data_IF_410477347615
#
_entry.id   IF_410477347615
#
_cell.length_a   1.000
_cell.length_b   1.000
_cell.length_c   1.000
_cell.angle_alpha   90.00
_cell.angle_beta   90.00
_cell.angle_gamma   90.00
#
_symmetry.space_group_name_H-M   'P 1'
#
loop_
_entity.id
_entity.type
_entity.pdbx_description
1 polymer ?
#
# COMPACT_ATOMS: atom_id res chain seq x y z
N UNK A 1 -5.42 13.74 23.66
CA UNK A 1 -5.23 14.52 22.81
C UNK A 1 -3.86 13.87 22.81
N UNK A 2 -3.47 12.68 21.45
CA UNK A 2 -4.33 12.62 19.79
C UNK A 2 -4.11 11.28 19.64
N UNK A 3 -4.99 10.87 19.44
CA UNK A 3 -5.18 9.19 18.81
C UNK A 3 -3.96 9.34 17.45
N UNK A 4 -3.14 8.93 17.59
CA UNK A 4 -1.88 8.80 17.00
C UNK A 4 -1.85 7.59 15.87
N UNK A 5 -3.95 7.63 14.84
CA UNK A 5 -4.42 6.80 13.93
C UNK A 5 -3.37 7.08 12.61
N UNK A 6 -2.80 5.74 12.08
CA UNK A 6 -2.76 5.78 10.82
C UNK A 6 -4.35 6.17 10.15
N UNK A 7 -3.78 7.56 9.46
CA UNK A 7 -5.09 8.04 8.58
C UNK A 7 -5.92 6.95 7.72
N UNK A 8 -6.50 5.96 7.96
CA UNK A 8 -6.94 4.68 6.87
C UNK A 8 -7.68 4.93 6.31
N UNK A 9 -8.37 6.07 6.75
CA UNK A 9 -9.18 6.98 5.25
C UNK A 9 -8.73 7.32 4.02
N UNK A 10 -7.87 7.96 4.06
CA UNK A 10 -6.43 8.55 3.09
C UNK A 10 -5.79 7.20 2.75
N UNK A 11 -5.33 5.60 3.39
CA UNK A 11 -5.43 4.49 3.00
C UNK A 11 -5.77 4.02 2.03
N UNK A 12 -7.27 3.89 2.46
CA UNK A 12 -8.43 3.22 1.56
C UNK A 12 -8.64 3.81 0.16
N UNK A 13 -8.67 5.50 0.27
CA UNK A 13 -8.49 6.22 -0.74
C UNK A 13 -7.32 5.82 -2.00
N UNK A 14 -5.82 5.90 -1.16
CA UNK A 14 -4.76 5.69 -1.92
C UNK A 14 -5.03 4.33 -2.78
N UNK A 15 -5.38 3.30 -1.94
CA UNK A 15 -5.59 2.15 -2.26
C UNK A 15 -7.09 2.03 -3.73
N UNK A 16 -7.91 2.73 -3.86
CA UNK A 16 -8.83 2.65 -4.39
C UNK A 16 -8.60 3.51 -5.45
N UNK A 17 -7.81 4.20 -5.50
CA UNK A 17 -7.25 4.86 -6.83
C UNK A 17 -6.19 3.82 -7.61
N UNK A 18 -5.93 2.42 -7.07
CA UNK A 18 -4.78 1.66 -7.99
C UNK A 18 -5.75 0.29 -8.02
N UNK A 19 -6.56 0.50 -8.98
CA UNK A 19 -7.14 -1.02 -9.51
C UNK A 19 -6.54 -2.42 -9.42
N UNK A 20 -5.41 -2.13 -10.10
CA UNK A 20 -4.27 -3.39 -9.93
C UNK A 20 -4.50 -4.08 -8.35
N UNK A 21 -4.61 -3.09 -6.97
CA UNK A 21 -4.65 -3.64 -5.93
C UNK A 21 -6.08 -4.19 -5.56
N UNK A 22 -7.16 -3.59 -5.77
CA UNK A 22 -8.45 -3.97 -5.11
C UNK A 22 -9.47 -4.96 -6.33
N UNK A 23 -9.38 -4.34 -7.39
CA UNK A 23 -10.38 -4.49 -8.17
C UNK A 23 -10.01 -5.66 -9.68
N UNK A 24 -10.71 -6.87 -8.59
CA UNK A 24 -10.34 -7.91 -9.67
C UNK A 24 -11.00 -8.35 -10.68
N UNK A 25 -12.22 -7.29 -11.10
CA UNK A 25 -12.59 -6.90 -12.42
C UNK A 25 -12.04 -6.53 -13.36
N UNK A 26 -11.16 -5.67 -13.16
CA UNK A 26 -9.57 -4.70 -13.95
C UNK A 26 -8.91 -5.68 -14.63
N UNK A 27 -8.76 -5.99 -15.53
CA UNK A 27 -8.03 -6.02 -16.72
C UNK A 27 -6.50 -6.15 -16.06
N UNK A 28 -6.10 -4.83 -15.45
CA UNK A 28 -4.70 -4.57 -14.57
C UNK A 28 -4.85 -5.02 -13.69
N UNK A 29 -5.90 -5.83 -12.90
CA UNK A 29 -5.52 -6.55 -11.90
C UNK A 29 -4.38 -8.06 -11.92
N UNK A 30 -4.45 -8.55 -12.90
CA UNK A 30 -3.64 -10.11 -13.38
C UNK A 30 -2.44 -9.59 -13.95
N UNK A 31 -2.59 -8.08 -14.06
CA UNK A 31 -0.76 -7.69 -14.47
C UNK A 31 0.09 -7.67 -12.94
N UNK A 32 0.72 -8.59 -12.50
CA UNK A 32 1.97 -8.15 -11.43
C UNK A 32 3.00 -7.06 -11.80
N UNK A 33 3.18 -6.79 -12.98
CA UNK A 33 4.07 -5.07 -12.92
C UNK A 33 3.22 -4.32 -12.30
N UNK A 34 1.99 -4.18 -12.94
CA UNK A 34 1.06 -2.99 -12.67
C UNK A 34 0.92 -2.93 -10.63
N UNK A 35 0.10 -4.22 -10.71
CA UNK A 35 0.26 -4.35 -9.00
C UNK A 35 1.20 -4.29 -8.31
N UNK A 36 2.79 -4.93 -8.54
CA UNK A 36 3.62 -4.27 -8.17
C UNK A 36 4.30 -2.74 -7.74
N UNK A 37 4.19 -2.18 -8.89
CA UNK A 37 4.20 -0.26 -9.19
C UNK A 37 3.10 0.26 -8.14
N UNK A 38 1.90 -0.27 -8.50
CA UNK A 38 1.05 0.21 -7.20
C UNK A 38 1.12 0.01 -5.80
N UNK A 39 1.70 -1.11 -5.38
CA UNK A 39 2.40 -1.19 -4.19
C UNK A 39 3.32 -0.24 -3.90
N UNK A 40 4.66 -0.44 -4.50
CA UNK A 40 5.46 0.44 -4.44
C UNK A 40 5.47 2.16 -4.06
N UNK A 41 4.10 2.75 -4.82
CA UNK A 41 3.72 3.94 -5.14
C UNK A 41 3.18 3.98 -3.83
N UNK A 42 2.03 3.32 -2.84
CA UNK A 42 1.94 3.22 -1.64
C UNK A 42 2.58 3.39 -0.79
N UNK A 43 3.75 2.89 -0.31
CA UNK A 43 5.10 2.51 0.27
C UNK A 43 5.76 4.26 0.20
N UNK A 44 6.05 4.43 -1.15
CA UNK A 44 6.44 5.74 -1.39
C UNK A 44 5.52 6.86 -1.17
N UNK A 45 4.62 6.75 -0.58
CA UNK A 45 3.54 8.00 -0.13
C UNK A 45 3.53 7.65 1.28
N UNK A 46 3.30 6.72 1.78
CA UNK A 46 3.20 6.31 3.09
C UNK A 46 4.39 6.13 4.04
N UNK A 47 5.14 6.41 2.98
CA UNK A 47 6.75 6.20 3.57
C UNK A 47 7.34 7.68 3.55
N UNK A 48 6.97 8.89 2.49
CA UNK A 48 7.37 9.75 3.01
C UNK A 48 6.97 10.84 3.46
N UNK A 49 5.49 11.40 4.00
CA UNK A 49 4.60 11.82 4.53
C UNK A 49 4.70 12.74 5.22
N UNK A 50 5.65 11.85 6.74
CA UNK A 50 5.67 12.67 7.70
C UNK A 50 6.43 11.97 9.31
N UNK A 51 7.23 12.86 9.78
CA UNK A 51 8.17 12.61 11.23
C UNK A 51 8.20 11.38 12.01
N UNK A 52 7.27 10.50 11.88
CA UNK A 52 7.21 9.59 12.61
C UNK A 52 7.94 8.61 12.51
N UNK A 53 9.00 8.67 12.32
CA UNK A 53 10.02 7.26 12.27
C UNK A 53 9.45 5.80 12.81
N UNK A 54 9.06 5.46 13.48
CA UNK A 54 9.47 4.22 14.36
C UNK A 54 7.38 3.63 13.37
N UNK A 55 6.63 4.26 13.52
CA UNK A 55 5.27 3.91 12.99
C UNK A 55 5.54 3.55 10.84
N UNK A 56 5.76 4.60 10.63
CA UNK A 56 6.57 4.27 9.53
C UNK A 56 7.05 2.38 9.12
N UNK A 57 7.79 2.29 9.84
CA UNK A 57 8.79 1.22 9.69
C UNK A 57 7.85 -0.43 9.49
N UNK A 58 6.94 0.44 10.76
CA UNK A 58 5.53 -0.68 10.77
C UNK A 58 4.88 -1.30 9.64
N UNK A 59 4.62 0.27 9.81
CA UNK A 59 3.86 0.17 7.82
C UNK A 59 4.22 -0.48 7.08
N UNK A 60 5.19 0.31 6.64
CA UNK A 60 6.42 -0.04 5.49
C UNK A 60 6.57 -1.19 5.41
N UNK A 61 6.85 -2.03 6.51
CA UNK A 61 7.13 -3.51 6.78
C UNK A 61 6.14 -4.68 6.54
N UNK A 62 5.10 -4.17 6.98
CA UNK A 62 3.58 -4.80 6.73
C UNK A 62 3.20 -4.67 5.33
N UNK A 63 3.26 -3.64 3.90
CA UNK A 63 2.81 -3.44 3.19
C UNK A 63 3.98 -3.91 2.27
N UNK A 64 4.92 -3.72 2.90
CA UNK A 64 5.71 -5.19 2.31
C UNK A 64 6.02 -6.44 1.90
N UNK A 65 6.13 -7.28 3.33
CA UNK A 65 5.26 -8.19 3.68
C UNK A 65 4.41 -8.71 2.84
N UNK A 66 3.17 -7.92 3.05
CA UNK A 66 2.00 -8.08 2.05
C UNK A 66 1.98 -8.05 0.45
N UNK A 67 2.97 -7.02 -0.51
CA UNK A 67 2.99 -7.21 -1.40
C UNK A 67 3.91 -8.27 -1.60
N UNK A 68 4.97 -8.81 -0.92
CA UNK A 68 5.54 -10.29 -1.39
C UNK A 68 5.07 -11.27 -1.06
N UNK A 69 3.99 -11.20 -0.13
CA UNK A 69 2.92 -12.82 -0.51
C UNK A 69 1.94 -12.64 -1.33
N UNK A 70 1.67 -11.47 -1.73
CA UNK A 70 0.62 -11.24 -2.71
C UNK A 70 1.19 -11.49 -3.83
N UNK A 71 2.58 -11.15 -4.28
CA UNK A 71 3.22 -10.81 -5.89
C UNK A 71 4.70 -11.48 -6.13
N UNK A 72 4.62 -12.53 -5.04
CA UNK A 72 5.86 -13.35 -5.52
C UNK A 72 5.27 -14.83 -5.21
N UNK A 73 4.46 -14.99 -4.72
CA UNK A 73 3.81 -16.96 -4.57
C UNK A 73 3.35 -17.00 -5.83
N UNK A 74 2.81 -16.40 -6.74
CA UNK A 74 2.56 -17.24 -8.26
C UNK A 74 3.18 -16.75 -9.28
#
# INVERSE_FOLDING_TARGET
>A
METNAINTELFIDEIEKRPAIWDMTSSVYSDKNLRRRAWEELVFIFCEVDDNEEKKKILCEYIYLYFQSVCVTN
#
